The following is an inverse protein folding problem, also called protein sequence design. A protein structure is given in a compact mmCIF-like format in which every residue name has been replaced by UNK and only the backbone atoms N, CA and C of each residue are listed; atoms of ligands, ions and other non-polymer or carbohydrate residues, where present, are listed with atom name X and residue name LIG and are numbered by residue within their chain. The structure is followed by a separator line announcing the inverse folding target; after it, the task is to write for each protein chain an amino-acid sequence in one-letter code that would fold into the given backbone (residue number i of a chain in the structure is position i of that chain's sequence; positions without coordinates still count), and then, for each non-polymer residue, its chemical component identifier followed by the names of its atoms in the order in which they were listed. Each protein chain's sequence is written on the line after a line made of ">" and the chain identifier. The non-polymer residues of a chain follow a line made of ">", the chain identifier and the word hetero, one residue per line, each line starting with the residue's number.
data_IF_827095856251
#
_entry.id   IF_827095856251
#
_cell.length_a   1.000
_cell.length_b   1.000
_cell.length_c   1.000
_cell.angle_alpha   90.00
_cell.angle_beta   90.00
_cell.angle_gamma   90.00
#
_symmetry.space_group_name_H-M   'P 1'
#
loop_
_entity.id
_entity.type
_entity.pdbx_description
1 polymer ?
#
# COMPACT_ATOMS: atom_id res chain seq x y z
N UNK A 1 65.38 16.35 -64.66
CA UNK A 1 64.20 15.37 -64.35
C UNK A 1 64.28 15.32 -62.36
N UNK A 2 62.96 14.98 -62.24
CA UNK A 2 62.76 15.81 -60.74
C UNK A 2 62.03 17.00 -60.38
N UNK A 3 60.27 16.92 -60.99
CA UNK A 3 59.72 17.59 -60.20
C UNK A 3 58.90 16.98 -58.85
N UNK A 4 58.58 17.80 -58.06
CA UNK A 4 58.32 17.68 -56.40
C UNK A 4 57.37 18.18 -56.43
N UNK A 5 56.40 17.34 -56.65
CA UNK A 5 54.90 17.73 -55.89
C UNK A 5 55.21 17.99 -54.35
N UNK A 6 54.67 19.33 -54.05
CA UNK A 6 54.00 19.39 -52.77
C UNK A 6 52.75 19.61 -52.38
N UNK A 7 52.13 18.43 -51.46
CA UNK A 7 50.87 18.54 -51.36
C UNK A 7 50.19 18.78 -50.20
N UNK A 8 49.34 19.95 -50.18
CA UNK A 8 48.90 20.57 -48.94
C UNK A 8 47.64 19.76 -48.32
N UNK A 9 47.74 19.02 -47.37
CA UNK A 9 46.65 18.86 -46.92
C UNK A 9 45.69 19.82 -45.98
N UNK A 10 44.39 19.79 -46.46
CA UNK A 10 43.40 21.00 -45.82
C UNK A 10 43.20 20.51 -44.35
N UNK A 11 43.04 20.36 -43.37
CA UNK A 11 42.57 20.02 -42.11
C UNK A 11 41.36 20.69 -41.94
N UNK A 12 39.99 19.90 -41.89
CA UNK A 12 38.81 20.49 -41.83
C UNK A 12 38.37 20.53 -39.81
N UNK A 13 38.72 21.08 -39.48
CA UNK A 13 38.32 21.69 -38.24
C UNK A 13 36.43 20.97 -38.19
N UNK A 14 36.11 20.21 -37.81
CA UNK A 14 34.70 19.63 -37.56
C UNK A 14 34.12 20.43 -36.60
N UNK A 15 33.82 21.27 -36.24
CA UNK A 15 32.57 21.52 -34.63
C UNK A 15 31.83 20.17 -34.34
N UNK A 16 32.29 19.49 -33.27
CA UNK A 16 31.27 18.62 -33.23
C UNK A 16 30.38 18.77 -32.37
N UNK A 17 29.13 19.20 -32.45
CA UNK A 17 27.99 19.66 -31.23
C UNK A 17 27.87 18.70 -30.62
N UNK A 18 27.97 18.53 -29.48
CA UNK A 18 27.56 17.39 -28.50
C UNK A 18 26.48 18.31 -28.00
N UNK A 19 25.24 17.44 -28.25
CA UNK A 19 24.25 17.90 -28.12
C UNK A 19 23.98 17.00 -26.70
N UNK A 20 24.56 17.84 -25.62
CA UNK A 20 24.16 17.51 -24.09
C UNK A 20 22.03 17.44 -24.06
N UNK A 21 21.93 15.88 -24.24
CA UNK A 21 20.16 16.12 -23.92
C UNK A 21 20.65 15.59 -22.55
N UNK A 22 20.71 16.97 -21.78
CA UNK A 22 20.29 17.37 -20.25
C UNK A 22 18.67 16.20 -20.67
N UNK A 23 18.53 15.11 -20.16
CA UNK A 23 16.84 14.81 -20.16
C UNK A 23 16.49 15.34 -18.31
N UNK A 24 16.04 16.87 -18.36
CA UNK A 24 15.32 17.12 -17.04
C UNK A 24 14.14 16.14 -17.04
N UNK A 25 14.36 14.89 -16.30
CA UNK A 25 12.94 14.39 -15.96
C UNK A 25 12.28 15.34 -15.20
N UNK A 26 10.88 16.07 -15.74
CA UNK A 26 10.06 16.65 -15.15
C UNK A 26 9.52 16.27 -13.83
N UNK A 27 9.69 16.69 -12.57
CA UNK A 27 8.74 16.37 -12.15
C UNK A 27 7.33 16.36 -12.69
N UNK A 28 6.86 14.72 -12.48
CA UNK A 28 5.35 14.52 -13.32
C UNK A 28 4.50 15.10 -12.10
N UNK A 29 3.54 15.99 -12.32
CA UNK A 29 2.58 16.56 -11.56
C UNK A 29 1.25 15.58 -10.94
N UNK A 30 0.89 15.59 -9.55
CA UNK A 30 -0.38 14.58 -9.56
C UNK A 30 -1.53 14.74 -10.33
N UNK A 31 -1.60 13.82 -10.82
CA UNK A 31 -3.22 13.61 -11.46
C UNK A 31 -4.17 12.95 -10.66
N UNK A 32 -5.31 13.37 -10.28
CA UNK A 32 -6.13 12.52 -9.76
C UNK A 32 -7.80 13.23 -10.43
N UNK A 33 -8.50 12.23 -11.29
CA UNK A 33 -9.84 12.66 -11.36
C UNK A 33 -10.81 11.61 -11.60
N UNK A 34 -11.92 12.28 -10.93
CA UNK A 34 -13.07 11.47 -10.24
C UNK A 34 -14.17 11.29 -10.94
N UNK A 35 -14.88 10.21 -12.07
CA UNK A 35 -15.79 10.04 -13.10
C UNK A 35 -16.85 9.19 -12.50
N UNK A 36 -18.08 9.29 -12.86
CA UNK A 36 -19.30 8.88 -12.33
C UNK A 36 -20.09 8.34 -13.29
N UNK A 37 -19.65 6.96 -13.99
CA UNK A 37 -20.34 6.20 -15.26
C UNK A 37 -20.51 4.64 -14.82
N UNK A 38 -21.86 4.79 -16.02
CA UNK A 38 -22.60 3.59 -16.04
C UNK A 38 -23.28 2.91 -14.56
N UNK A 39 -23.27 3.58 -13.55
CA UNK A 39 -23.44 3.10 -11.84
C UNK A 39 -22.15 2.94 -11.21
N UNK A 40 -20.83 2.94 -11.69
CA UNK A 40 -19.76 2.87 -11.32
C UNK A 40 -18.82 4.71 -10.86
N UNK A 41 -18.18 4.45 -9.84
CA UNK A 41 -17.03 5.65 -9.83
C UNK A 41 -15.74 5.11 -9.98
N UNK A 42 -15.63 6.04 -10.53
CA UNK A 42 -13.90 5.47 -10.89
C UNK A 42 -12.89 6.73 -10.35
N UNK A 43 -11.44 5.96 -10.00
CA UNK A 43 -10.57 7.02 -9.76
C UNK A 43 -9.62 7.24 -10.67
N UNK A 44 -9.31 7.74 -11.61
CA UNK A 44 -8.47 8.00 -12.83
C UNK A 44 -6.74 8.77 -12.39
N UNK A 45 -5.74 7.71 -12.06
CA UNK A 45 -4.52 8.52 -11.79
C UNK A 45 -3.65 8.24 -11.80
N UNK A 46 -2.23 9.31 -12.23
CA UNK A 46 -1.25 9.01 -12.93
C UNK A 46 -0.28 8.49 -11.53
N UNK A 47 -0.51 8.05 -10.17
CA UNK A 47 0.01 7.48 -9.19
C UNK A 47 1.49 8.14 -8.37
N UNK A 48 1.23 9.48 -8.69
CA UNK A 48 2.00 10.57 -8.27
C UNK A 48 1.19 11.63 -6.76
N UNK A 49 1.75 11.31 -5.82
CA UNK A 49 1.29 11.92 -4.53
C UNK A 49 1.33 13.27 -4.76
N UNK A 50 0.01 14.18 -4.30
CA UNK A 50 -0.30 15.80 -4.44
C UNK A 50 0.34 16.67 -3.01
N UNK A 51 1.09 15.38 -2.35
CA UNK A 51 1.85 15.68 -1.04
C UNK A 51 3.26 15.85 -1.28
N UNK A 52 4.02 16.22 -0.08
CA UNK A 52 5.42 15.87 -0.51
C UNK A 52 5.58 14.12 0.37
N UNK A 53 6.73 13.28 -0.14
CA UNK A 53 6.94 12.26 -0.36
C UNK A 53 8.30 12.47 0.53
N UNK A 54 8.65 10.89 1.28
CA UNK A 54 9.78 10.59 1.75
C UNK A 54 10.86 10.64 0.21
N UNK A 55 11.99 10.70 0.69
CA UNK A 55 13.35 10.32 0.04
C UNK A 55 13.18 8.76 -0.84
N UNK A 56 13.07 8.48 -1.88
CA UNK A 56 13.01 6.83 -2.31
C UNK A 56 13.70 7.06 -3.82
N UNK A 57 14.97 6.30 -3.85
CA UNK A 57 14.67 5.16 -2.59
C UNK A 57 15.63 5.69 -1.31
N UNK A 58 15.36 4.65 -0.38
CA UNK A 58 15.63 4.86 0.91
C UNK A 58 16.77 3.53 1.77
N UNK A 59 16.88 3.25 3.06
CA UNK A 59 17.24 2.82 3.36
C UNK A 59 16.62 0.91 3.76
N UNK A 60 15.40 1.22 3.71
CA UNK A 60 14.07 -0.20 4.24
C UNK A 60 13.71 -0.13 3.10
N UNK A 61 13.92 0.74 1.65
CA UNK A 61 13.20 0.65 0.44
C UNK A 61 14.00 1.18 -0.65
N UNK A 62 14.35 -0.17 -1.62
CA UNK A 62 15.25 0.10 -3.00
C UNK A 62 14.34 1.11 -3.85
N UNK A 63 13.37 1.20 -4.30
CA UNK A 63 12.43 1.33 -4.91
C UNK A 63 12.29 2.99 -5.42
N UNK A 64 12.10 3.27 -6.54
CA UNK A 64 11.67 5.04 -6.77
C UNK A 64 10.31 4.82 -7.17
N UNK A 65 9.44 6.52 -7.22
CA UNK A 65 8.19 6.32 -7.38
C UNK A 65 8.20 6.79 -8.83
N UNK A 66 7.33 5.80 -9.66
CA UNK A 66 7.11 6.22 -10.97
C UNK A 66 5.75 6.44 -11.59
N UNK A 67 5.52 7.45 -12.71
CA UNK A 67 4.04 7.11 -13.09
C UNK A 67 3.93 5.98 -13.15
N UNK A 68 2.18 5.61 -12.98
CA UNK A 68 1.39 4.87 -13.21
C UNK A 68 0.18 5.14 -14.05
N UNK A 69 -0.59 4.19 -14.77
CA UNK A 69 -2.04 4.38 -14.81
C UNK A 69 -2.86 3.73 -14.52
N UNK A 70 -3.60 4.55 -13.36
CA UNK A 70 -4.11 3.55 -12.44
C UNK A 70 -5.88 3.92 -12.95
N UNK A 71 -6.81 3.04 -12.90
CA UNK A 71 -8.40 3.14 -13.01
C UNK A 71 -8.57 2.11 -12.00
N UNK A 72 -9.46 2.49 -11.02
CA UNK A 72 -9.94 2.15 -10.00
C UNK A 72 -11.68 2.19 -10.00
N UNK A 73 -12.41 1.44 -10.85
CA UNK A 73 -13.54 1.92 -10.59
C UNK A 73 -14.77 0.70 -9.27
N UNK A 74 -15.31 1.59 -9.15
CA UNK A 74 -16.52 0.42 -7.73
C UNK A 74 -18.17 0.87 -8.12
N UNK A 75 -18.75 0.00 -7.41
CA UNK A 75 -20.02 0.53 -7.66
C UNK A 75 -20.69 1.74 -6.84
N UNK A 76 -20.78 2.27 -7.04
CA UNK A 76 -21.48 3.70 -7.02
C UNK A 76 -22.46 3.34 -5.82
N UNK A 77 -23.26 2.61 -5.76
CA UNK A 77 -24.26 2.56 -4.67
C UNK A 77 -24.24 0.67 -3.57
N UNK A 78 -23.00 0.40 -3.61
CA UNK A 78 -22.68 -0.70 -3.05
C UNK A 78 -23.50 -1.24 -1.82
N UNK A 79 -23.95 -2.31 -2.17
CA UNK A 79 -24.61 -3.25 -0.93
C UNK A 79 -24.19 -4.25 0.00
N UNK A 80 -24.13 -3.51 1.16
CA UNK A 80 -23.67 -4.74 2.69
C UNK A 80 -24.26 -5.97 2.43
N UNK A 81 -23.48 -6.99 2.71
CA UNK A 81 -23.60 -8.59 2.81
C UNK A 81 -23.53 -8.72 3.94
N UNK A 82 -23.96 -10.30 4.35
CA UNK A 82 -23.63 -10.69 5.71
C UNK A 82 -22.37 -11.28 5.95
N UNK A 83 -21.55 -11.55 4.85
CA UNK A 83 -20.33 -12.06 4.93
C UNK A 83 -19.27 -11.45 4.51
N UNK A 84 -18.35 -11.34 5.91
CA UNK A 84 -16.88 -10.79 5.39
C UNK A 84 -16.00 -11.22 4.05
N UNK A 85 -15.75 -10.32 3.64
CA UNK A 85 -14.96 -10.93 1.67
C UNK A 85 -12.98 -10.67 2.34
N UNK A 86 -12.24 -11.41 2.25
CA UNK A 86 -10.96 -11.15 2.04
C UNK A 86 -10.58 -10.13 0.92
N UNK A 87 -9.60 -9.05 0.94
CA UNK A 87 -9.06 -9.37 -0.73
C UNK A 87 -7.43 -8.88 -0.13
N UNK A 88 -6.42 -9.56 -1.00
CA UNK A 88 -5.39 -8.89 -0.79
C UNK A 88 -4.89 -7.94 -1.63
N UNK A 89 -3.84 -6.92 -1.43
CA UNK A 89 -3.30 -6.41 -1.99
C UNK A 89 -3.81 -4.91 -1.95
N UNK A 90 -4.17 -4.28 -3.59
CA UNK A 90 -5.23 -2.93 -3.00
C UNK A 90 -6.49 -3.43 -2.73
N UNK A 91 -6.48 -2.48 -1.37
CA UNK A 91 -7.76 -2.75 -0.84
C UNK A 91 -8.94 -1.06 -0.75
N UNK A 92 -7.96 -0.12 -1.68
CA UNK A 92 -9.02 0.22 -1.73
C UNK A 92 -7.83 1.64 -2.42
N UNK A 93 -8.54 3.29 -3.31
CA UNK A 93 -8.00 3.96 -3.85
C UNK A 93 -8.57 5.24 -3.07
N UNK A 94 -7.56 6.14 -2.55
CA UNK A 94 -7.79 7.33 -2.31
C UNK A 94 -8.17 8.11 -2.92
N UNK A 95 -9.08 9.50 -2.57
CA UNK A 95 -9.51 10.63 -3.77
C UNK A 95 -8.41 11.37 -4.32
N UNK A 96 -7.19 11.31 -3.31
CA UNK A 96 -5.64 11.58 -4.45
C UNK A 96 -5.09 10.90 -5.26
N UNK A 97 -5.97 9.44 -5.36
CA UNK A 97 -5.59 8.61 -7.02
C UNK A 97 -4.38 7.49 -6.35
N UNK A 98 -4.05 7.51 -5.19
CA UNK A 98 -3.04 6.86 -4.42
C UNK A 98 -3.30 5.75 -3.88
N UNK A 99 -2.89 4.31 -4.57
CA UNK A 99 -3.72 3.09 -3.95
C UNK A 99 -3.66 2.98 -2.21
N UNK A 100 -4.35 1.94 -1.51
CA UNK A 100 -4.20 1.51 0.00
C UNK A 100 -4.18 0.57 -0.19
N UNK A 101 -2.81 0.19 0.55
CA UNK A 101 -2.56 -1.02 0.96
C UNK A 101 -1.95 -1.45 2.27
N UNK A 102 -2.65 -1.67 3.44
CA UNK A 102 -2.18 -1.79 4.50
C UNK A 102 -1.46 -2.97 5.11
N UNK A 103 -1.56 -3.85 4.31
CA UNK A 103 -1.08 -5.34 4.04
C UNK A 103 0.27 -5.77 3.68
N UNK A 104 0.91 -6.70 4.01
CA UNK A 104 2.41 -6.61 3.07
C UNK A 104 2.54 -7.89 2.97
N UNK A 105 3.23 -8.19 1.69
CA UNK A 105 3.86 -9.74 1.21
C UNK A 105 5.05 -10.49 2.16
N UNK A 106 5.34 -9.52 3.00
CA UNK A 106 7.25 -9.65 3.81
C UNK A 106 6.20 -10.48 5.02
N UNK A 107 6.96 -11.37 5.00
CA UNK A 107 7.11 -12.17 6.57
C UNK A 107 8.39 -12.62 7.06
N UNK A 108 8.30 -12.49 8.22
CA UNK A 108 9.93 -12.88 9.38
C UNK A 108 10.52 -13.80 8.68
N UNK A 109 11.81 -13.87 8.54
CA UNK A 109 12.42 -14.49 7.69
C UNK A 109 14.06 -14.70 8.56
N UNK A 110 14.40 -15.33 9.40
CA UNK A 110 15.64 -15.37 10.00
C UNK A 110 16.87 -15.73 9.16
N UNK A 111 16.23 -16.12 7.63
CA UNK A 111 17.40 -17.07 6.61
C UNK A 111 17.62 -15.78 5.82
N UNK A 112 16.73 -14.68 5.51
CA UNK A 112 16.97 -13.36 4.66
C UNK A 112 18.21 -12.62 5.71
N UNK A 113 18.88 -12.37 4.93
CA UNK A 113 19.67 -10.69 5.63
C UNK A 113 18.93 -9.44 5.58
N UNK A 114 17.59 -9.29 5.23
CA UNK A 114 16.64 -8.63 5.64
C UNK A 114 15.70 -9.21 6.70
N UNK A 115 16.05 -9.97 7.16
CA UNK A 115 15.34 -10.50 8.53
C UNK A 115 13.89 -10.94 8.05
N UNK A 116 13.47 -10.50 6.92
CA UNK A 116 12.61 -11.23 6.36
C UNK A 116 12.30 -11.49 4.80
N UNK A 117 11.46 -12.00 3.90
CA UNK A 117 11.34 -12.57 2.75
C UNK A 117 9.94 -12.34 2.15
N UNK A 118 9.76 -13.57 1.30
CA UNK A 118 8.27 -13.47 1.12
C UNK A 118 7.57 -15.13 1.46
N UNK A 119 8.72 -15.52 2.04
CA UNK A 119 8.47 -16.83 2.75
C UNK A 119 7.11 -17.03 4.15
N UNK A 120 6.55 -17.41 3.93
CA UNK A 120 5.45 -17.52 5.21
C UNK A 120 5.63 -18.14 6.02
N UNK A 121 6.46 -19.58 6.10
CA UNK A 121 6.98 -20.64 6.66
C UNK A 121 7.02 -20.32 8.52
N UNK A 122 7.27 -18.89 8.75
CA UNK A 122 7.36 -18.36 10.47
C UNK A 122 5.63 -17.87 10.70
N UNK A 123 5.02 -17.80 9.88
CA UNK A 123 3.57 -17.61 10.12
C UNK A 123 3.51 -16.10 10.61
N UNK A 124 4.61 -15.01 10.90
CA UNK A 124 4.51 -14.03 11.25
C UNK A 124 4.76 -13.15 10.24
N UNK A 125 3.73 -12.04 9.30
CA UNK A 125 3.81 -11.47 8.55
C UNK A 125 3.57 -10.13 8.84
N UNK A 126 4.65 -9.03 8.20
CA UNK A 126 5.15 -8.12 8.67
C UNK A 126 3.85 -7.12 8.67
N UNK A 127 3.47 -6.32 9.55
CA UNK A 127 2.38 -5.21 9.65
C UNK A 127 2.79 -3.67 9.22
N UNK A 128 2.54 -3.74 8.35
CA UNK A 128 2.91 -2.18 6.94
C UNK A 128 3.47 -1.08 8.16
N UNK A 129 2.76 -0.35 8.70
CA UNK A 129 2.86 0.79 9.44
C UNK A 129 3.65 0.18 11.30
N UNK A 130 3.49 -1.10 11.75
CA UNK A 130 3.98 -1.80 12.86
C UNK A 130 5.54 -2.04 12.17
N UNK A 131 5.59 -2.40 11.14
CA UNK A 131 7.05 -2.45 10.57
C UNK A 131 7.77 -1.12 9.66
N UNK A 132 7.06 -0.08 9.49
CA UNK A 132 7.60 0.69 9.05
C UNK A 132 8.72 1.05 8.62
N UNK A 133 9.79 1.07 9.53
CA UNK A 133 11.74 1.80 9.73
C UNK A 133 11.91 0.64 8.34
N UNK A 134 11.40 -0.76 8.96
CA UNK A 134 11.79 -1.95 8.16
C UNK A 134 11.66 -2.02 6.66
N UNK A 135 10.39 -1.03 6.82
CA UNK A 135 9.94 -1.55 5.47
C UNK A 135 10.22 -0.07 4.29
N UNK A 136 10.85 1.08 5.02
CA UNK A 136 11.25 2.47 4.46
C UNK A 136 9.71 3.18 4.05
N UNK A 137 8.73 3.03 5.02
CA UNK A 137 7.42 3.49 4.70
C UNK A 137 8.02 5.38 5.25
N UNK A 138 7.39 6.42 4.51
CA UNK A 138 8.06 7.40 4.71
C UNK A 138 6.59 8.50 6.00
N UNK A 139 6.45 9.62 6.32
CA UNK A 139 5.53 10.62 6.94
C UNK A 139 4.56 10.57 6.52
N UNK A 140 4.34 9.95 5.66
CA UNK A 140 2.87 9.93 4.51
C UNK A 140 2.11 8.48 5.00
N UNK A 141 2.88 7.37 5.46
CA UNK A 141 2.29 5.94 6.11
C UNK A 141 2.80 5.57 4.93
N UNK A 142 3.43 6.05 3.67
CA UNK A 142 3.36 5.10 2.20
C UNK A 142 5.22 4.54 1.89
N UNK A 143 5.23 3.80 0.80
CA UNK A 143 6.23 3.26 0.41
C UNK A 143 6.11 2.96 -1.16
N UNK A 144 6.94 2.78 -1.35
CA UNK A 144 7.02 2.62 -3.07
C UNK A 144 7.19 0.84 -3.01
N UNK A 145 6.35 0.69 -4.42
CA UNK A 145 6.71 -1.29 -4.54
C UNK A 145 7.77 -1.14 -5.63
N UNK A 146 8.51 -2.46 -6.33
CA UNK A 146 8.70 -3.01 -7.43
C UNK A 146 8.35 -2.74 -8.52
N UNK A 147 7.92 -1.81 -8.23
CA UNK A 147 6.81 -1.29 -10.01
C UNK A 147 6.86 0.20 -9.89
N UNK A 148 7.53 0.44 -9.09
CA UNK A 148 7.37 2.30 -8.65
C UNK A 148 5.70 2.91 -7.92
N UNK A 149 4.64 2.05 -7.68
CA UNK A 149 3.96 2.60 -7.09
C UNK A 149 3.91 2.60 -5.95
N UNK A 150 3.72 4.20 -5.02
CA UNK A 150 3.55 4.74 -4.24
C UNK A 150 1.69 4.76 -3.88
N UNK A 151 2.19 4.19 -2.37
CA UNK A 151 0.98 3.20 -1.65
C UNK A 151 0.93 3.65 -0.24
N UNK A 152 -0.35 3.85 0.28
CA UNK A 152 -0.61 4.16 1.75
C UNK A 152 -0.77 3.11 2.48
N UNK A 153 0.16 2.92 3.50
CA UNK A 153 -0.03 1.20 4.34
C UNK A 153 -1.34 2.16 5.86
N UNK A 154 -0.76 3.35 6.50
CA UNK A 154 -1.93 3.78 7.12
C UNK A 154 -2.12 5.48 6.58
N UNK A 155 -3.09 6.31 7.61
CA UNK A 155 -3.58 7.26 7.17
C UNK A 155 -2.48 8.11 8.08
N UNK A 156 -2.41 9.58 7.83
CA UNK A 156 -1.22 10.66 8.45
C UNK A 156 -1.49 11.65 8.24
N UNK A 157 -1.05 12.66 9.22
CA UNK A 157 -0.82 14.03 9.34
C UNK A 157 -1.13 14.75 7.51
N UNK A 158 0.13 14.03 6.99
CA UNK A 158 0.74 14.83 5.78
C UNK A 158 -0.42 14.32 4.65
N UNK A 159 -1.46 13.06 4.83
CA UNK A 159 -2.44 12.66 4.06
C UNK A 159 -3.28 13.69 4.12
N UNK A 160 -3.84 13.37 5.97
CA UNK A 160 -5.28 14.19 6.12
C UNK A 160 -5.16 15.98 5.92
N UNK A 161 -3.80 16.27 5.45
CA UNK A 161 -3.58 18.02 5.54
C UNK A 161 -4.32 18.09 4.10
N UNK A 162 -4.47 17.72 3.05
CA UNK A 162 -4.85 17.00 1.91
C UNK A 162 -6.72 16.66 1.78
N UNK A 163 -7.30 16.65 2.88
CA UNK A 163 -8.37 16.06 2.96
C UNK A 163 -9.49 17.33 2.85
N UNK A 164 -10.41 17.18 2.14
CA UNK A 164 -11.43 18.26 2.66
C UNK A 164 -12.84 17.27 3.36
N UNK A 165 -13.08 17.44 4.68
CA UNK A 165 -14.03 16.09 5.32
C UNK A 165 -13.16 15.12 5.61
N UNK A 166 -13.31 14.34 5.77
CA UNK A 166 -13.49 12.86 6.05
C UNK A 166 -13.61 11.86 5.34
N UNK A 167 -14.15 12.15 4.19
CA UNK A 167 -13.78 11.00 2.87
C UNK A 167 -12.79 11.41 2.92
N UNK A 168 -11.65 9.64 2.81
CA UNK A 168 -10.71 9.68 2.75
C UNK A 168 -10.16 8.98 1.07
N UNK A 169 -11.05 7.91 0.45
CA UNK A 169 -11.23 7.27 -0.68
C UNK A 169 -12.35 6.20 -0.91
N UNK A 170 -12.25 5.26 -1.62
CA UNK A 170 -13.30 3.82 -1.68
C UNK A 170 -12.33 2.68 -1.65
N UNK A 171 -13.48 1.93 -0.78
CA UNK A 171 -12.67 0.82 -0.46
C UNK A 171 -13.31 -0.18 -1.90
N UNK A 172 -12.37 -1.22 -1.96
CA UNK A 172 -12.58 -2.03 -3.64
C UNK A 172 -14.01 -2.88 -3.09
N UNK A 173 -14.88 -2.71 -2.72
CA UNK A 173 -16.48 -3.22 -2.36
C UNK A 173 -17.03 -1.98 -3.14
N UNK A 174 -16.51 -0.59 -3.01
CA UNK A 174 -17.62 0.52 -3.38
C UNK A 174 -17.59 1.56 -1.97
N UNK A 175 -17.60 0.99 -0.99
CA UNK A 175 -18.25 1.85 0.14
C UNK A 175 -17.00 2.63 0.40
N UNK A 176 -17.64 3.86 1.30
CA UNK A 176 -16.55 4.63 1.30
C UNK A 176 -15.51 4.63 2.60
N UNK A 177 -14.21 4.78 2.42
CA UNK A 177 -13.54 5.08 3.68
C UNK A 177 -12.98 6.56 4.21
N UNK A 178 -13.41 6.47 5.33
CA UNK A 178 -13.17 7.70 6.52
C UNK A 178 -12.16 8.10 7.41
N UNK A 179 -11.81 9.10 7.41
CA UNK A 179 -11.09 9.15 8.58
C UNK A 179 -11.55 10.08 9.42
N UNK A 180 -11.70 9.93 11.23
CA UNK A 180 -12.35 10.71 11.92
C UNK A 180 -11.58 10.97 13.19
N UNK A 181 -9.92 11.06 12.93
CA UNK A 181 -9.18 11.01 13.93
C UNK A 181 -9.79 9.70 15.00
N UNK A 182 -9.74 10.38 16.35
CA UNK A 182 -9.92 9.51 17.71
C UNK A 182 -11.15 9.36 17.71
N UNK A 183 -12.43 9.75 16.82
CA UNK A 183 -13.91 9.61 17.32
C UNK A 183 -14.48 8.31 17.36
N UNK A 184 -13.60 7.29 16.14
CA UNK A 184 -14.38 6.17 15.99
C UNK A 184 -13.07 5.05 16.77
N UNK A 185 -13.03 3.89 17.42
CA UNK A 185 -11.91 3.27 18.38
C UNK A 185 -12.05 2.10 17.14
N UNK A 186 -10.91 1.40 16.92
CA UNK A 186 -11.25 0.02 16.29
C UNK A 186 -11.15 -0.94 17.67
N UNK A 187 -11.80 -2.47 17.50
CA UNK A 187 -12.25 -3.13 17.79
C UNK A 187 -10.66 -4.02 18.19
N UNK A 188 -9.85 -3.93 17.22
CA UNK A 188 -8.95 -4.49 17.34
C UNK A 188 -8.06 -4.24 18.16
N UNK A 189 -6.90 -5.26 19.11
CA UNK A 189 -6.37 -4.78 20.39
C UNK A 189 -4.77 -5.54 19.63
N UNK A 190 -3.77 -4.78 20.20
CA UNK A 190 -2.36 -5.76 20.61
C UNK A 190 -2.17 -6.42 21.74
N UNK A 191 -2.14 -7.60 21.48
CA UNK A 191 -1.97 -9.16 22.40
C UNK A 191 -0.96 -8.33 23.43
N UNK A 192 -1.07 -8.75 24.57
CA UNK A 192 -0.53 -8.79 25.40
C UNK A 192 0.51 -10.07 26.06
N UNK A 193 1.77 -9.65 26.73
CA UNK A 193 2.99 -10.70 26.65
C UNK A 193 3.98 -11.15 25.23
N UNK A 194 4.51 -12.12 25.36
CA UNK A 194 5.41 -12.74 24.15
C UNK A 194 4.87 -13.87 23.31
N UNK A 195 5.44 -13.46 22.14
CA UNK A 195 5.28 -14.25 21.15
C UNK A 195 6.09 -15.63 21.10
N UNK A 196 4.68 -16.70 21.07
CA UNK A 196 5.71 -18.08 20.96
C UNK A 196 6.40 -19.07 20.22
N UNK A 197 6.81 -18.30 19.45
CA UNK A 197 8.04 -18.71 18.61
C UNK A 197 8.74 -16.97 17.71
N UNK A 198 10.00 -17.85 17.36
CA UNK A 198 10.29 -16.86 16.68
C UNK A 198 9.37 -15.57 15.85
N UNK A 199 9.77 -14.44 15.70
CA UNK A 199 11.32 -13.69 16.26
C UNK A 199 11.14 -13.74 17.82
N UNK A 200 10.14 -14.21 18.57
CA UNK A 200 10.27 -14.24 19.95
C UNK A 200 9.96 -12.45 20.34
N UNK A 201 9.93 -12.22 21.73
CA UNK A 201 9.47 -10.72 22.40
C UNK A 201 8.23 -10.26 22.62
N UNK A 202 8.20 -9.16 22.63
CA UNK A 202 6.83 -8.95 23.27
C UNK A 202 5.85 -9.01 21.79
N UNK A 203 4.43 -9.11 22.12
CA UNK A 203 3.78 -8.15 21.21
C UNK A 203 3.81 -6.86 20.85
N UNK A 204 4.78 -6.40 19.99
CA UNK A 204 4.81 -4.78 19.64
C UNK A 204 4.20 -4.20 18.63
N UNK A 205 3.67 -5.13 18.11
CA UNK A 205 2.66 -4.75 16.63
C UNK A 205 2.95 -4.64 15.18
N UNK A 206 4.55 -5.32 15.86
CA UNK A 206 5.19 -5.56 13.97
C UNK A 206 4.79 -6.48 13.05
N UNK A 207 3.80 -7.17 13.69
CA UNK A 207 3.60 -8.14 12.95
C UNK A 207 1.60 -8.30 12.74
N UNK A 208 1.17 -8.98 11.71
CA UNK A 208 -0.18 -8.77 11.51
C UNK A 208 -0.78 -9.88 12.50
N UNK A 209 -0.05 -11.06 13.51
CA UNK A 209 -0.39 -11.69 14.33
C UNK A 209 -0.13 -11.55 15.63
N UNK A 210 0.72 -9.89 15.49
CA UNK A 210 0.19 -9.32 17.41
C UNK A 210 -0.86 -8.95 17.66
N UNK A 211 -1.83 -8.99 16.68
CA UNK A 211 -3.20 -7.89 17.00
C UNK A 211 -4.22 -9.13 16.73
N UNK A 212 -5.21 -8.89 18.01
CA UNK A 212 -6.40 -9.66 18.38
C UNK A 212 -7.97 -8.67 17.68
N UNK A 213 -8.49 -9.42 17.31
CA UNK A 213 -9.85 -8.71 17.31
C UNK A 213 -10.79 -9.02 18.06
N UNK A 214 -11.21 -7.89 19.40
CA UNK A 214 -12.12 -8.14 20.37
C UNK A 214 -13.32 -7.29 20.16
N UNK A 215 -13.82 -8.23 19.55
CA UNK A 215 -15.81 -8.73 19.06
C UNK A 215 -16.44 -7.16 20.04
N UNK A 216 -16.67 -5.79 20.10
CA UNK A 216 -17.53 -5.14 20.87
C UNK A 216 -16.64 -4.38 21.98
N UNK A 217 -14.96 -4.48 21.57
CA UNK A 217 -14.24 -3.55 22.75
C UNK A 217 -14.05 -2.45 22.18
N UNK A 218 -14.16 -2.28 21.31
CA UNK A 218 -14.24 -0.56 20.29
C UNK A 218 -15.56 0.04 19.18
N UNK A 219 -15.98 0.74 18.51
CA UNK A 219 -17.13 1.28 17.97
C UNK A 219 -17.27 0.35 16.65
N UNK A 220 -16.19 0.16 15.79
CA UNK A 220 -15.83 -0.69 14.70
C UNK A 220 -15.78 -2.11 14.79
N UNK A 221 -16.25 -2.60 13.72
CA UNK A 221 -16.31 -4.49 13.45
C UNK A 221 -15.20 -4.64 13.01
N UNK A 222 -14.81 -6.16 12.57
CA UNK A 222 -13.93 -7.24 11.81
C UNK A 222 -13.62 -6.40 11.35
N UNK A 223 -13.56 -5.30 9.99
CA UNK A 223 -13.14 -5.25 8.72
C UNK A 223 -13.16 -3.52 8.81
N UNK A 224 -12.91 -2.80 9.93
CA UNK A 224 -12.77 -1.29 10.50
C UNK A 224 -14.49 -0.82 10.24
N UNK A 225 -15.48 -1.49 9.81
CA UNK A 225 -16.90 -0.77 9.39
C UNK A 225 -17.46 -0.43 10.70
N UNK A 226 -18.56 0.68 10.18
CA UNK A 226 -19.42 1.29 11.30
C UNK A 226 -20.37 2.30 10.39
N UNK A 227 -21.08 2.92 11.16
CA UNK A 227 -21.90 3.90 10.79
C UNK A 227 -21.87 5.26 10.70
N UNK A 228 -21.64 6.08 9.41
CA UNK A 228 -21.46 7.41 9.40
C UNK A 228 -22.75 8.02 9.11
N UNK A 229 -23.30 8.72 9.77
CA UNK A 229 -24.28 9.49 9.78
C UNK A 229 -25.64 8.59 8.98
N UNK A 230 -26.02 7.54 9.28
CA UNK A 230 -26.59 6.44 9.14
C UNK A 230 -26.14 5.48 7.91
N UNK A 231 -25.53 5.57 7.08
CA UNK A 231 -24.72 5.03 5.85
C UNK A 231 -23.42 3.90 6.57
N UNK A 232 -24.03 3.06 6.32
CA UNK A 232 -22.32 2.20 6.57
C UNK A 232 -21.55 2.39 5.88
N UNK A 233 -20.25 2.53 6.62
CA UNK A 233 -18.75 2.92 5.93
C UNK A 233 -17.52 2.47 6.27
N UNK A 234 -16.66 2.17 6.10
CA UNK A 234 -15.07 1.55 6.76
C UNK A 234 -14.44 3.44 7.10
N UNK A 235 -13.60 2.90 8.13
CA UNK A 235 -12.95 4.00 9.16
C UNK A 235 -11.41 3.34 9.04
N UNK A 236 -10.66 4.19 8.23
CA UNK A 236 -9.15 4.51 8.66
C UNK A 236 -8.62 4.63 10.18
N UNK A 237 -8.16 4.19 10.56
CA UNK A 237 -7.33 4.68 12.45
C UNK A 237 -6.20 5.14 12.37
N UNK A 238 -5.84 5.37 13.55
CA UNK A 238 -4.13 5.72 14.06
C UNK A 238 -4.21 4.24 14.71
N UNK A 239 -4.51 3.00 14.80
CA UNK A 239 -4.26 2.27 15.57
C UNK A 239 -4.63 1.07 14.49
N UNK A 240 -3.87 -0.46 14.60
CA UNK A 240 -4.40 -1.48 13.77
C UNK A 240 -5.75 -1.56 13.81
N UNK A 241 -6.63 -1.37 12.60
CA UNK A 241 -6.00 -2.42 11.17
C UNK A 241 -5.10 -1.02 10.15
N UNK A 242 -5.27 0.05 10.95
CA UNK A 242 -5.02 1.38 10.00
C UNK A 242 -6.20 2.03 8.61
N UNK A 243 -5.95 0.57 7.80
CA UNK A 243 -6.79 0.60 7.19
C UNK A 243 -7.96 -0.32 6.86
N UNK A 244 -9.30 -0.62 6.00
CA UNK A 244 -9.67 -1.47 6.23
C UNK A 244 -9.47 -2.76 5.46
N UNK A 245 -9.22 -3.88 6.18
CA UNK A 245 -8.76 -5.35 5.41
C UNK A 245 -9.67 -6.60 4.71
N UNK A 246 -11.01 -5.99 5.19
CA UNK A 246 -11.84 -6.85 4.74
C UNK A 246 -12.90 -6.26 3.93
N UNK A 247 -14.00 -6.53 3.48
CA UNK A 247 -15.11 -6.26 2.90
C UNK A 247 -16.79 -6.79 3.31
N UNK A 248 -17.91 -6.24 3.24
CA UNK A 248 -19.06 -6.38 3.49
C UNK A 248 -19.63 -6.75 2.03
N UNK A 249 -19.57 -5.53 1.37
CA UNK A 249 -19.78 -5.88 -0.15
C UNK A 249 -19.55 -6.57 -1.49
N UNK A 250 -19.53 -6.71 -2.48
CA UNK A 250 -19.02 -7.03 -3.82
C UNK A 250 -17.67 -6.25 -4.24
N UNK A 251 -16.65 -7.20 -4.28
CA UNK A 251 -15.39 -6.89 -4.74
C UNK A 251 -15.06 -6.67 -6.10
N UNK A 252 -15.04 -5.36 -6.43
CA UNK A 252 -14.29 -4.68 -8.07
C UNK A 252 -13.13 -5.74 -8.49
N UNK A 253 -13.34 -6.42 -9.53
CA UNK A 253 -12.57 -7.21 -10.31
C UNK A 253 -11.42 -6.32 -10.87
N UNK A 254 -11.41 -4.74 -10.56
CA UNK A 254 -10.30 -3.70 -11.01
C UNK A 254 -9.48 -3.40 -10.02
N UNK A 255 -9.62 -3.93 -8.53
CA UNK A 255 -8.55 -4.36 -7.65
C UNK A 255 -7.95 -5.72 -7.76
N UNK A 256 -8.28 -6.99 -8.42
CA UNK A 256 -7.82 -8.25 -8.73
C UNK A 256 -6.51 -7.65 -9.70
N UNK A 257 -6.81 -6.76 -10.75
CA UNK A 257 -5.45 -6.85 -11.47
C UNK A 257 -4.54 -5.88 -10.51
N UNK A 258 -4.31 -4.91 -9.92
CA UNK A 258 -3.24 -3.78 -9.85
C UNK A 258 -2.04 -4.01 -8.90
N UNK A 259 -1.56 -5.74 -9.16
CA UNK A 259 -0.25 -5.53 -7.91
C UNK A 259 -0.49 -7.37 -7.54
N UNK A 260 0.74 -7.81 -8.78
CA UNK A 260 1.38 -9.19 -8.21
C UNK A 260 2.05 -9.04 -6.91
N UNK A 261 1.21 -9.28 -5.57
CA UNK A 261 1.36 -9.71 -4.44
C UNK A 261 0.50 -10.84 -3.97
N UNK A 262 0.37 -11.49 -3.89
CA UNK A 262 0.10 -13.06 -3.56
C UNK A 262 -1.36 -12.72 -2.21
N UNK A 263 -1.94 -12.48 -1.92
CA UNK A 263 -3.20 -12.69 -1.17
C UNK A 263 -2.65 -13.00 0.14
N UNK A 264 -2.36 -12.00 1.36
CA UNK A 264 -2.39 -12.22 2.62
C UNK A 264 -3.77 -13.20 2.94
N UNK A 265 -3.51 -14.29 2.46
CA UNK A 265 -4.54 -14.65 3.33
C UNK A 265 -4.88 -14.51 4.81
N UNK A 266 -5.28 -13.86 5.45
CA UNK A 266 -5.46 -13.36 6.75
C UNK A 266 -6.11 -14.39 7.18
N UNK A 267 -5.48 -15.28 8.12
CA UNK A 267 -6.22 -16.01 8.65
C UNK A 267 -7.61 -16.29 9.67
N UNK A 268 -8.56 -16.78 9.59
CA UNK A 268 -9.70 -16.86 10.02
C UNK A 268 -9.53 -17.40 11.38
N UNK A 269 -10.15 -15.77 12.58
CA UNK A 269 -10.47 -15.68 13.66
C UNK A 269 -10.48 -16.71 13.99
N UNK A 270 -9.93 -17.56 15.08
CA UNK A 270 -9.94 -18.66 15.88
C UNK A 270 -9.68 -20.16 15.20
N UNK A 271 -9.03 -20.11 14.31
CA UNK A 271 -7.95 -21.09 13.53
C UNK A 271 -6.62 -21.41 14.33
N UNK A 272 -6.13 -22.03 15.45
CA UNK A 272 -4.46 -22.24 15.76
C UNK A 272 -3.81 -23.04 14.28
N UNK A 273 -2.72 -22.19 14.48
CA UNK A 273 -1.88 -22.61 13.47
C UNK A 273 -1.77 -24.18 13.07
N UNK A 274 -2.13 -24.37 11.73
CA UNK A 274 -1.57 -25.79 11.79
C UNK A 274 -0.62 -26.09 11.80
N UNK A 275 0.21 -26.88 13.03
CA UNK A 275 1.46 -27.19 13.46
C UNK A 275 2.00 -27.77 11.98
N UNK A 276 3.47 -28.36 11.80
CA UNK A 276 3.66 -29.10 10.64
C UNK A 276 3.11 -30.93 10.61
N UNK A 277 2.86 -30.96 9.12
CA UNK A 277 2.76 -32.34 9.10
C UNK A 277 3.73 -33.85 9.74
N UNK A 278 3.41 -34.08 10.05
CA UNK A 278 4.05 -35.44 10.39
C UNK A 278 5.24 -35.64 9.70
N UNK A 279 6.20 -36.06 9.48
CA UNK A 279 7.66 -36.41 8.61
C UNK A 279 6.82 -38.09 8.62
N UNK A 280 6.38 -38.46 7.83
CA UNK A 280 6.31 -40.09 7.75
C UNK A 280 7.61 -39.92 7.62
N UNK A 281 8.48 -41.15 8.52
CA UNK A 281 9.99 -42.08 8.03
C UNK A 281 10.36 -42.98 7.13
#
# INVERSE_FOLDING_TARGET
>A
MMTTLKTHARILAGTLLVAACTGAVGASIARSDIVQQGGEICVLSNGIPDHETGTFPNAGNPHSISVQDHEYCVDATPTRGTTAQQSGGTVGIALNGIPIRPGTADWYDASSPRGHSRDRSSGWNLEGMGSADLLGIDAAGAHVDNQGIYHYHGPSDVLMAGMDGTHLGYAADGFEIHYVSSAMTSSWQLKSGTRPSEPFGAYDGSYVEDWEYVSGSGDLDQCNGGYLNGEFVYFATDTYPFFPRCFWGEISTNFAQGGGGAAAVGLQPGQPPRGPAPRRL
#
